data_IF_500714075368
#
_entry.id   IF_500714075368
#
_cell.length_a   1.000
_cell.length_b   1.000
_cell.length_c   1.000
_cell.angle_alpha   90.00
_cell.angle_beta   90.00
_cell.angle_gamma   90.00
#
_symmetry.space_group_name_H-M   'P 1'
#
loop_
_entity.id
_entity.type
_entity.pdbx_description
1 polymer ?
#
# COMPACT_ATOMS: atom_id res chain seq x y z
N UNK A 1 -16.04 22.49 6.04
CA UNK A 1 -15.81 20.92 6.04
C UNK A 1 -15.67 20.39 7.84
N UNK A 2 -15.50 19.03 8.16
CA UNK A 2 -15.42 18.84 9.81
C UNK A 2 -13.80 18.34 9.29
N UNK A 3 -12.82 18.56 9.81
CA UNK A 3 -11.60 18.04 10.37
C UNK A 3 -11.90 16.99 10.94
N UNK A 4 -12.19 15.36 10.44
CA UNK A 4 -11.50 14.34 11.74
C UNK A 4 -10.04 14.50 11.78
N UNK A 5 -10.15 14.37 13.24
CA UNK A 5 -9.05 14.43 13.70
C UNK A 5 -9.04 12.66 14.16
N UNK A 6 -8.77 11.92 13.55
CA UNK A 6 -8.51 10.69 13.99
C UNK A 6 -6.76 10.68 15.10
N UNK A 7 -6.98 10.17 15.97
CA UNK A 7 -5.63 10.08 16.52
C UNK A 7 -4.94 9.27 16.24
N UNK A 8 -3.66 9.18 15.72
CA UNK A 8 -2.49 8.45 15.24
C UNK A 8 -2.23 8.86 13.74
N UNK A 9 -2.36 9.20 13.05
CA UNK A 9 -2.51 9.84 11.67
C UNK A 9 -1.44 11.29 11.18
N UNK A 10 -0.67 11.44 12.04
CA UNK A 10 0.25 12.41 11.96
C UNK A 10 1.47 12.10 11.31
N UNK A 11 2.31 11.10 11.67
CA UNK A 11 3.81 11.15 12.03
C UNK A 11 4.27 10.25 11.14
N UNK A 12 3.76 9.55 9.87
CA UNK A 12 4.67 9.11 8.96
C UNK A 12 5.37 9.88 7.51
N UNK A 13 3.99 10.73 7.49
CA UNK A 13 4.61 11.68 6.62
C UNK A 13 5.90 12.82 6.12
N UNK A 14 6.35 13.27 7.46
CA UNK A 14 7.09 14.15 7.83
C UNK A 14 8.54 13.31 7.77
N UNK A 15 8.73 11.91 7.98
CA UNK A 15 10.06 11.69 8.03
C UNK A 15 10.08 11.17 6.56
N UNK A 16 9.49 10.76 5.50
CA UNK A 16 9.35 10.29 3.98
C UNK A 16 10.41 11.74 3.28
N UNK A 17 10.65 12.74 3.58
CA UNK A 17 11.37 13.78 3.29
C UNK A 17 12.61 14.19 3.46
N UNK A 18 12.59 13.67 4.82
CA UNK A 18 14.38 13.71 5.11
C UNK A 18 15.52 13.02 5.39
N UNK A 19 15.20 11.96 4.62
CA UNK A 19 16.55 11.12 4.89
C UNK A 19 16.42 9.99 3.60
N UNK A 20 15.77 10.02 2.36
CA UNK A 20 16.24 9.57 0.73
C UNK A 20 15.69 9.78 -0.22
N UNK A 21 14.93 10.55 -1.25
CA UNK A 21 14.44 10.42 -1.94
C UNK A 21 14.95 12.31 -2.57
N UNK A 22 15.51 12.88 -1.56
CA UNK A 22 15.79 14.43 -2.43
C UNK A 22 17.37 14.54 -2.91
N UNK A 23 18.19 13.55 -2.74
CA UNK A 23 19.61 13.21 -3.71
C UNK A 23 19.66 13.66 -5.09
N UNK A 24 17.71 14.13 -6.01
CA UNK A 24 17.93 14.20 -7.55
C UNK A 24 16.80 14.94 -7.68
N UNK A 25 16.21 15.97 -6.97
CA UNK A 25 15.41 16.41 -7.50
C UNK A 25 15.49 18.15 -7.20
N UNK A 26 16.07 19.36 -7.72
CA UNK A 26 16.37 20.64 -7.55
C UNK A 26 14.80 21.43 -7.29
N UNK A 27 14.93 21.79 -6.49
CA UNK A 27 13.84 22.51 -6.02
C UNK A 27 13.54 23.40 -6.97
N UNK A 28 11.66 23.27 -7.45
CA UNK A 28 11.61 23.86 -8.17
C UNK A 28 10.56 25.14 -7.51
N UNK A 29 11.39 26.49 -7.52
CA UNK A 29 10.76 27.47 -7.26
C UNK A 29 9.82 28.03 -8.84
N UNK A 30 8.82 28.69 -8.44
CA UNK A 30 7.70 29.36 -9.31
C UNK A 30 8.44 30.94 -9.53
N UNK A 31 8.86 30.54 -11.09
CA UNK A 31 8.73 31.76 -11.56
C UNK A 31 8.11 31.74 -12.76
N UNK A 32 6.84 32.44 -13.23
CA UNK A 32 6.02 32.49 -14.38
C UNK A 32 6.78 33.24 -15.51
N UNK A 33 7.61 32.22 -16.43
CA UNK A 33 8.33 32.87 -18.23
C UNK A 33 7.18 31.78 -18.84
N UNK A 34 6.02 32.07 -19.71
CA UNK A 34 6.06 31.62 -20.87
C UNK A 34 6.78 31.36 -21.93
N UNK A 35 7.41 30.23 -22.16
CA UNK A 35 8.21 29.82 -22.98
C UNK A 35 8.32 28.22 -23.10
N UNK A 36 7.20 27.58 -24.11
CA UNK A 36 7.10 25.89 -24.11
C UNK A 36 8.35 25.55 -24.09
N UNK A 37 9.14 25.00 -23.73
CA UNK A 37 10.27 23.88 -24.02
C UNK A 37 8.93 22.30 -23.49
N UNK A 38 8.59 21.95 -24.07
CA UNK A 38 8.08 20.39 -23.86
C UNK A 38 8.85 19.60 -22.95
N UNK A 39 8.95 19.42 -21.64
CA UNK A 39 9.33 18.16 -21.09
C UNK A 39 8.57 16.71 -20.60
N UNK A 40 9.04 16.17 -21.34
CA UNK A 40 8.06 14.93 -21.45
C UNK A 40 7.83 14.25 -20.11
N UNK A 41 8.86 14.77 -18.87
CA UNK A 41 9.01 14.04 -17.67
C UNK A 41 7.75 14.52 -16.93
N UNK A 42 7.48 15.76 -17.25
CA UNK A 42 6.39 16.54 -16.83
C UNK A 42 5.37 16.09 -16.76
N UNK A 43 4.94 15.42 -18.47
CA UNK A 43 3.98 14.49 -18.93
C UNK A 43 3.34 13.51 -17.43
N UNK A 44 5.03 12.83 -17.87
CA UNK A 44 4.32 11.36 -16.89
C UNK A 44 4.13 11.63 -15.88
N UNK A 45 4.66 12.33 -14.51
CA UNK A 45 4.11 12.80 -13.43
C UNK A 45 3.01 13.00 -13.84
N UNK A 46 2.43 13.98 -14.28
CA UNK A 46 0.67 14.96 -14.53
C UNK A 46 -0.06 13.29 -14.23
N UNK A 47 0.22 12.00 -15.65
CA UNK A 47 -0.98 11.30 -15.29
C UNK A 47 -0.85 10.52 -13.95
N UNK A 48 -0.04 10.60 -13.27
CA UNK A 48 -0.06 9.73 -11.88
C UNK A 48 -0.66 10.46 -10.47
N UNK A 49 -1.04 11.65 -10.59
CA UNK A 49 -1.15 12.74 -9.45
C UNK A 49 -2.29 12.22 -9.00
N UNK A 50 -3.49 11.54 -9.21
CA UNK A 50 -4.18 10.99 -8.70
C UNK A 50 -4.69 9.52 -8.52
N UNK A 51 -3.18 8.96 -8.65
CA UNK A 51 -3.42 7.68 -8.31
C UNK A 51 -2.74 6.85 -6.72
N UNK A 52 -3.06 6.34 -6.29
CA UNK A 52 -2.51 5.33 -5.03
C UNK A 52 -2.42 4.32 -5.57
N UNK A 53 -0.49 3.82 -4.74
CA UNK A 53 -0.46 2.63 -4.75
C UNK A 53 -1.09 2.08 -3.72
N UNK A 54 -1.54 0.79 -3.70
CA UNK A 54 -2.04 -0.22 -2.49
C UNK A 54 -1.96 -1.55 -2.27
N UNK A 55 -1.99 -2.16 -1.25
CA UNK A 55 -1.95 -3.10 -1.23
C UNK A 55 -2.93 -4.40 -0.05
N UNK A 56 -2.67 -5.01 0.31
CA UNK A 56 -3.69 -5.59 1.37
C UNK A 56 -3.25 -7.19 1.62
N UNK A 57 -3.00 -7.22 3.17
CA UNK A 57 -2.90 -8.86 3.35
C UNK A 57 -3.76 -9.45 4.65
N UNK A 58 -4.30 -10.52 4.63
CA UNK A 58 -5.17 -11.23 4.77
C UNK A 58 -5.61 -12.48 5.50
N UNK A 59 -6.26 -12.87 5.79
CA UNK A 59 -6.92 -14.70 6.00
C UNK A 59 -7.87 -14.69 5.24
N UNK A 60 -8.01 -16.18 4.38
CA UNK A 60 -8.83 -16.76 3.74
C UNK A 60 -9.55 -17.73 4.71
N UNK A 61 -10.38 -17.64 4.56
CA UNK A 61 -11.71 -18.55 5.56
C UNK A 61 -12.61 -19.59 4.51
N UNK A 62 -11.93 -20.81 3.80
CA UNK A 62 -12.93 -21.66 2.72
C UNK A 62 -13.39 -21.22 1.64
N UNK A 63 -14.52 -20.64 1.42
CA UNK A 63 -15.01 -19.93 -0.04
C UNK A 63 -14.86 -18.63 0.42
N UNK A 64 -15.49 -18.29 1.88
CA UNK A 64 -15.75 -16.55 2.19
C UNK A 64 -15.08 -15.63 1.72
N UNK A 65 -15.21 -14.58 1.49
CA UNK A 65 -14.28 -12.84 1.04
C UNK A 65 -13.29 -13.05 2.16
N UNK A 66 -12.19 -12.79 1.48
CA UNK A 66 -10.79 -12.64 2.77
C UNK A 66 -11.11 -11.18 3.54
N UNK A 67 -10.50 -11.97 4.48
CA UNK A 67 -10.93 -11.03 6.20
C UNK A 67 -9.40 -10.33 6.17
N UNK A 68 -9.87 -9.01 5.57
CA UNK A 68 -8.35 -7.69 5.27
C UNK A 68 -7.96 -7.85 6.55
N UNK A 69 -6.59 -8.29 6.80
CA UNK A 69 -5.72 -8.05 8.63
C UNK A 69 -5.10 -6.54 8.28
N UNK A 70 -4.36 -6.57 7.21
CA UNK A 70 -3.47 -5.41 6.71
C UNK A 70 -3.95 -4.40 5.45
N UNK A 71 -4.11 -3.04 5.72
CA UNK A 71 -4.26 -2.76 4.35
C UNK A 71 -3.37 -1.58 4.25
N UNK A 72 -2.71 -1.45 3.10
CA UNK A 72 -2.09 -0.44 3.28
C UNK A 72 -1.69 0.44 1.57
N UNK A 73 -2.21 1.75 1.82
CA UNK A 73 -1.73 2.66 0.72
C UNK A 73 -1.30 3.95 0.61
N UNK A 74 -0.48 4.24 -0.97
CA UNK A 74 0.27 5.39 -0.99
C UNK A 74 0.23 5.98 -2.27
N UNK A 75 -0.45 7.47 -1.38
CA UNK A 75 -1.20 8.28 -2.97
C UNK A 75 -0.17 9.44 -3.25
N UNK A 76 0.16 9.21 -4.49
CA UNK A 76 0.86 10.01 -5.40
C UNK A 76 1.19 11.35 -5.70
N UNK A 77 0.09 11.94 -5.78
CA UNK A 77 -0.52 13.26 -6.06
C UNK A 77 0.07 14.19 -4.46
N UNK A 78 -0.43 13.77 -3.32
CA UNK A 78 0.11 14.35 -2.15
C UNK A 78 1.23 13.51 -1.20
N UNK A 79 1.90 12.60 -1.65
CA UNK A 79 2.75 11.78 -1.42
C UNK A 79 2.84 11.27 0.21
N UNK A 80 1.66 10.72 0.42
CA UNK A 80 1.31 10.39 1.74
C UNK A 80 0.78 8.93 1.65
N UNK A 81 1.11 8.33 2.74
CA UNK A 81 0.94 6.84 2.66
C UNK A 81 0.36 6.66 4.17
N UNK A 82 -0.40 5.59 4.65
CA UNK A 82 -0.47 5.04 5.91
C UNK A 82 -0.84 3.19 5.89
N UNK A 83 -0.86 2.72 6.98
CA UNK A 83 -0.84 1.57 7.22
C UNK A 83 -1.98 1.15 8.07
N UNK A 84 -2.93 0.36 8.28
CA UNK A 84 -3.86 -0.13 8.89
C UNK A 84 -3.47 -1.36 9.09
N UNK A 85 -3.67 -2.05 10.56
CA UNK A 85 -3.93 -3.22 10.82
C UNK A 85 -4.82 -3.83 12.15
N UNK A 86 -6.08 -4.54 11.32
CA UNK A 86 -7.22 -4.55 11.75
C UNK A 86 -7.14 -5.70 12.74
N UNK A 87 -7.81 -5.54 14.09
CA UNK A 87 -8.06 -6.16 15.29
C UNK A 87 -9.18 -7.18 14.94
N UNK A 88 -9.73 -8.48 14.47
CA UNK A 88 -10.34 -9.19 14.76
C UNK A 88 -10.84 -9.36 16.25
N UNK A 89 -12.41 -9.37 16.58
CA UNK A 89 -12.92 -10.34 17.66
C UNK A 89 -13.55 -11.62 17.46
N UNK A 90 -14.51 -11.59 18.82
CA UNK A 90 -14.75 -12.85 18.71
C UNK A 90 -15.85 -12.96 17.69
N UNK A 91 -16.71 -11.96 17.28
CA UNK A 91 -17.56 -12.72 16.32
C UNK A 91 -17.18 -12.82 15.16
N UNK A 92 -16.08 -12.11 14.25
CA UNK A 92 -15.20 -12.61 13.54
C UNK A 92 -15.15 -14.50 13.43
N UNK A 93 -14.43 -14.69 14.78
CA UNK A 93 -14.08 -15.98 14.62
C UNK A 93 -15.26 -17.17 14.94
N UNK A 94 -16.53 -16.94 15.28
CA UNK A 94 -17.33 -17.73 15.94
C UNK A 94 -18.07 -18.77 14.57
N UNK A 95 -17.83 -18.35 13.47
CA UNK A 95 -18.00 -19.33 12.38
C UNK A 95 -16.91 -19.82 11.55
N UNK A 96 -15.61 -19.63 12.00
CA UNK A 96 -14.12 -20.40 11.77
C UNK A 96 -14.48 -21.28 12.29
N UNK A 97 -14.18 -22.82 11.51
CA UNK A 97 -14.30 -24.28 11.36
C UNK A 97 -12.50 -24.32 11.47
N UNK A 98 -12.34 -25.82 12.07
CA UNK A 98 -11.36 -26.18 12.44
C UNK A 98 -10.25 -26.09 11.09
N UNK A 99 -10.70 -26.10 10.16
CA UNK A 99 -9.84 -26.23 8.58
C UNK A 99 -9.29 -24.54 8.63
N UNK A 100 -10.49 -23.48 8.85
CA UNK A 100 -9.95 -22.41 8.94
C UNK A 100 -9.06 -21.67 10.06
N UNK A 101 -9.11 -22.19 11.17
CA UNK A 101 -7.90 -21.81 12.06
C UNK A 101 -6.50 -22.35 11.59
N UNK A 102 -7.10 -23.94 11.19
CA UNK A 102 -5.13 -24.37 10.41
C UNK A 102 -4.73 -23.48 9.67
N UNK A 103 -5.53 -22.44 8.26
CA UNK A 103 -5.19 -22.31 7.34
C UNK A 103 -4.69 -20.40 7.93
N UNK A 104 -5.16 -20.20 9.12
CA UNK A 104 -5.16 -18.75 9.30
C UNK A 104 -3.72 -18.90 10.30
N UNK A 105 -3.30 -20.25 10.93
CA UNK A 105 -2.24 -20.76 11.76
C UNK A 105 -1.20 -20.66 10.11
N UNK A 106 -1.27 -20.58 9.11
CA UNK A 106 -0.41 -20.82 8.06
C UNK A 106 0.09 -19.36 7.51
N UNK A 107 -0.97 -18.84 7.22
CA UNK A 107 -1.18 -17.29 7.76
C UNK A 107 -0.05 -16.65 7.98
N UNK A 108 -0.73 -16.61 9.49
CA UNK A 108 0.21 -15.98 10.60
C UNK A 108 1.66 -16.51 10.76
N UNK A 109 2.08 -18.09 10.53
CA UNK A 109 3.37 -18.68 10.57
C UNK A 109 4.07 -18.41 9.12
N UNK A 110 3.49 -18.18 8.12
CA UNK A 110 4.37 -18.13 7.04
C UNK A 110 4.10 -16.89 5.59
N UNK A 111 2.99 -16.42 5.98
CA UNK A 111 2.69 -15.43 4.99
C UNK A 111 2.72 -14.00 5.47
N UNK A 112 2.24 -13.55 6.35
CA UNK A 112 2.21 -12.26 7.13
C UNK A 112 3.01 -12.17 8.18
N UNK A 113 2.60 -13.00 9.22
CA UNK A 113 3.01 -13.11 10.54
C UNK A 113 2.38 -12.51 11.88
N UNK A 114 1.25 -11.45 11.08
CA UNK A 114 0.28 -10.98 12.06
C UNK A 114 -0.68 -12.42 12.42
N UNK A 115 -0.98 -12.47 13.98
CA UNK A 115 -2.06 -12.90 14.94
C UNK A 115 -3.39 -12.23 14.60
N UNK A 116 -4.33 -13.51 14.33
CA UNK A 116 -5.81 -12.95 13.87
C UNK A 116 -6.42 -12.11 14.82
N UNK A 117 -6.11 -12.08 16.72
CA UNK A 117 -6.56 -10.77 17.45
C UNK A 117 -5.52 -9.51 17.73
N UNK A 118 -4.51 -9.65 16.61
CA UNK A 118 -3.56 -8.26 16.93
C UNK A 118 -4.46 -7.60 15.96
N UNK A 119 -3.98 -5.91 15.99
CA UNK A 119 -4.19 -5.05 14.85
C UNK A 119 -4.43 -3.91 15.71
N UNK A 120 -4.29 -2.58 15.49
CA UNK A 120 -4.23 -1.78 15.82
C UNK A 120 -5.42 -0.72 15.69
N UNK A 121 -6.37 -1.01 15.20
CA UNK A 121 -7.74 -0.51 14.67
C UNK A 121 -8.68 -1.27 14.93
N UNK A 122 -10.39 -1.34 14.68
CA UNK A 122 -11.12 -2.29 15.29
C UNK A 122 -11.76 -2.53 13.51
N UNK A 123 -12.11 -3.66 12.95
CA UNK A 123 -12.77 -4.00 11.75
C UNK A 123 -13.55 -3.63 11.16
N UNK A 124 -14.70 -2.88 12.06
CA UNK A 124 -15.44 -2.03 12.17
C UNK A 124 -15.08 -0.98 10.96
N UNK A 125 -14.04 -0.74 11.50
CA UNK A 125 -13.45 0.91 10.91
C UNK A 125 -13.23 0.60 9.42
N UNK A 126 -12.91 -0.40 8.72
CA UNK A 126 -12.57 -1.12 7.52
C UNK A 126 -13.63 -0.03 6.50
N UNK A 127 -14.88 0.34 6.59
CA UNK A 127 -15.77 0.97 5.85
C UNK A 127 -15.47 2.03 5.91
N UNK A 128 -14.93 2.98 6.84
CA UNK A 128 -14.53 4.12 6.93
C UNK A 128 -12.73 4.61 5.94
N UNK A 129 -12.54 2.97 6.42
CA UNK A 129 -11.39 3.60 5.86
C UNK A 129 -11.08 3.43 4.17
N UNK A 130 -11.92 2.82 3.68
CA UNK A 130 -12.29 2.87 2.20
C UNK A 130 -12.52 4.15 1.78
N UNK A 131 -13.73 4.50 2.39
CA UNK A 131 -14.11 5.78 2.14
C UNK A 131 -13.21 7.00 2.15
N UNK A 132 -12.18 7.18 2.82
CA UNK A 132 -11.44 7.94 3.15
C UNK A 132 -9.98 7.57 1.99
N UNK A 133 -9.75 6.78 1.56
CA UNK A 133 -8.86 6.21 0.21
C UNK A 133 -9.64 6.29 -1.03
N UNK A 134 -11.07 6.19 -1.12
CA UNK A 134 -11.94 6.36 -1.94
C UNK A 134 -11.99 8.31 -2.41
N UNK A 135 -11.77 8.95 -1.70
CA UNK A 135 -11.99 10.37 -1.55
C UNK A 135 -10.46 11.18 -1.73
N UNK A 136 -9.63 10.49 -1.83
CA UNK A 136 -8.20 10.80 -2.70
C UNK A 136 -7.57 10.08 -3.32
N UNK A 137 -8.37 9.48 -3.95
CA UNK A 137 -7.60 8.51 -5.61
C UNK A 137 -8.90 8.33 -6.06
N UNK A 138 -8.14 8.57 -7.62
CA UNK A 138 -8.91 8.36 -8.90
C UNK A 138 -8.83 6.71 -9.28
N UNK A 139 -7.64 6.36 -9.04
CA UNK A 139 -7.42 5.20 -9.99
C UNK A 139 -6.47 4.26 -8.73
N UNK A 140 -6.52 2.88 -8.09
CA UNK A 140 -5.69 2.05 -7.68
C UNK A 140 -4.71 1.22 -8.84
N UNK A 141 -3.71 1.42 -8.29
CA UNK A 141 -2.43 0.75 -8.24
C UNK A 141 -2.32 -0.44 -7.80
N UNK A 142 -1.74 -2.01 -8.25
CA UNK A 142 -1.99 -2.78 -6.89
C UNK A 142 -0.90 -4.04 -7.44
N UNK A 143 -0.73 -5.43 -7.31
CA UNK A 143 0.10 -6.28 -8.05
C UNK A 143 -0.29 -7.76 -7.36
N UNK A 144 -1.23 -8.03 -8.72
CA UNK A 144 -1.61 -9.68 -8.10
C UNK A 144 -2.99 -9.62 -8.33
N UNK A 145 -3.47 -10.13 -9.37
CA UNK A 145 -5.29 -10.25 -10.11
C UNK A 145 -5.82 -10.81 -8.91
N UNK A 146 -5.66 -11.64 -8.00
CA UNK A 146 -6.55 -11.96 -6.86
C UNK A 146 -6.95 -10.75 -5.68
N UNK A 147 -5.96 -9.68 -5.66
CA UNK A 147 -5.97 -8.69 -4.88
C UNK A 147 -7.00 -7.53 -5.63
N UNK A 148 -6.32 -7.86 -7.09
CA UNK A 148 -7.32 -6.51 -8.17
C UNK A 148 -8.61 -6.94 -8.07
N UNK A 149 -8.90 -8.06 -7.93
CA UNK A 149 -10.55 -8.26 -7.60
C UNK A 149 -11.06 -7.94 -6.63
N UNK A 150 -10.47 -8.23 -5.42
CA UNK A 150 -10.87 -8.53 -3.94
C UNK A 150 -11.01 -6.45 -4.23
N UNK A 151 -10.18 -5.80 -4.25
CA UNK A 151 -9.96 -4.74 -4.33
C UNK A 151 -11.14 -3.91 -5.33
N UNK A 152 -11.50 -4.12 -6.28
CA UNK A 152 -12.63 -3.85 -7.52
C UNK A 152 -13.46 -4.09 -6.45
N UNK A 153 -14.10 -5.41 -5.76
CA UNK A 153 -15.04 -5.49 -5.15
C UNK A 153 -15.47 -4.09 -4.18
N UNK A 154 -14.49 -3.99 -3.20
CA UNK A 154 -14.67 -3.13 -2.08
C UNK A 154 -14.57 -1.63 -2.50
N UNK A 155 -13.83 -1.39 -3.59
CA UNK A 155 -13.62 0.18 -4.03
C UNK A 155 -14.12 0.48 -5.18
N UNK A 156 -15.32 1.58 -5.36
CA UNK A 156 -15.41 1.77 -6.55
C UNK A 156 -15.13 2.47 -7.23
N UNK A 157 -13.56 2.01 -7.77
CA UNK A 157 -12.37 3.09 -8.03
C UNK A 157 -11.82 2.22 -9.27
N UNK A 158 -11.25 2.69 -10.68
CA UNK A 158 -10.62 1.64 -11.33
C UNK A 158 -9.35 1.00 -10.82
N UNK A 159 -8.90 -0.20 -11.01
CA UNK A 159 -7.89 -0.98 -10.90
C UNK A 159 -6.86 -1.56 -11.29
N UNK A 160 -5.26 -0.90 -11.57
CA UNK A 160 -4.48 -1.50 -12.56
C UNK A 160 -3.46 -2.61 -11.60
N UNK A 161 -3.39 -3.98 -12.38
CA UNK A 161 -2.82 -4.87 -11.91
C UNK A 161 -1.51 -4.66 -12.88
N UNK A 162 -0.40 -4.70 -11.94
CA UNK A 162 0.78 -4.24 -12.72
C UNK A 162 1.65 -5.54 -12.63
N UNK A 163 1.28 -6.50 -12.05
CA UNK A 163 1.35 -7.85 -12.33
C UNK A 163 0.94 -8.41 -13.81
N UNK A 164 -0.25 -8.05 -14.33
CA UNK A 164 -0.70 -8.30 -15.79
C UNK A 164 -0.39 -7.33 -16.81
N UNK A 165 -0.56 -5.69 -16.38
CA UNK A 165 -0.13 -4.54 -17.51
C UNK A 165 1.28 -4.99 -17.27
N UNK A 166 1.97 -4.80 -16.66
CA UNK A 166 3.47 -4.75 -16.84
C UNK A 166 4.81 -6.15 -16.77
N UNK A 167 4.25 -7.12 -16.73
CA UNK A 167 5.56 -8.40 -16.20
C UNK A 167 6.09 -8.13 -15.16
N UNK A 168 5.54 -7.28 -13.82
CA UNK A 168 6.21 -7.00 -12.67
C UNK A 168 7.22 -8.14 -12.19
N UNK A 169 8.06 -7.85 -11.76
CA UNK A 169 8.79 -9.20 -11.04
C UNK A 169 8.56 -9.31 -9.67
N UNK A 170 8.21 -10.70 -9.73
CA UNK A 170 7.95 -10.95 -7.89
C UNK A 170 8.43 -10.26 -6.73
N UNK A 171 7.55 -9.64 -5.56
CA UNK A 171 8.00 -9.08 -4.66
C UNK A 171 9.47 -9.42 -4.04
N UNK A 172 9.71 -10.58 -3.99
CA UNK A 172 10.91 -11.17 -3.63
C UNK A 172 12.07 -10.99 -4.91
N UNK A 173 12.04 -11.16 -5.74
CA UNK A 173 12.93 -10.65 -7.06
C UNK A 173 13.28 -8.75 -7.12
N UNK A 174 11.53 -8.35 -6.24
CA UNK A 174 12.17 -6.46 -6.49
C UNK A 174 12.84 -6.25 -5.17
N UNK A 175 12.37 -6.98 -3.76
CA UNK A 175 13.50 -6.68 -2.63
C UNK A 175 15.07 -7.14 -3.02
N UNK A 176 16.00 -7.91 -3.58
CA UNK A 176 16.54 -8.36 -4.01
C UNK A 176 17.43 -7.08 -4.75
N UNK A 177 16.60 -6.28 -5.75
CA UNK A 177 16.86 -5.35 -6.23
C UNK A 177 16.74 -3.92 -6.00
N UNK A 178 15.94 -3.88 -4.71
CA UNK A 178 15.25 -2.58 -4.27
C UNK A 178 15.83 -2.42 -3.44
N UNK A 179 16.79 -1.84 -2.08
CA UNK A 179 16.76 -1.40 -0.58
C UNK A 179 15.36 -1.09 -0.21
N UNK A 180 14.83 -1.81 0.94
CA UNK A 180 14.07 -1.36 1.87
C UNK A 180 14.35 -0.26 3.13
N UNK A 181 14.10 0.86 2.81
CA UNK A 181 14.23 1.90 3.97
C UNK A 181 13.60 1.46 5.29
N UNK A 182 14.07 1.63 6.76
CA UNK A 182 13.60 1.38 7.90
C UNK A 182 11.79 2.30 7.96
N UNK A 183 11.64 3.05 7.17
CA UNK A 183 10.27 3.73 7.37
C UNK A 183 9.17 3.08 6.70
N UNK A 184 9.56 2.26 5.54
CA UNK A 184 8.69 1.46 4.82
C UNK A 184 8.24 -0.02 5.59
N UNK A 185 8.76 -0.13 6.79
CA UNK A 185 7.96 -0.79 7.40
C UNK A 185 6.64 -0.50 8.29
N UNK A 186 5.86 -1.29 8.47
CA UNK A 186 4.67 -0.92 9.46
C UNK A 186 5.35 -1.24 10.80
N UNK A 187 4.96 -0.34 11.92
CA UNK A 187 5.04 -0.79 13.29
C UNK A 187 5.41 -2.21 14.23
N UNK A 188 4.44 -3.33 13.32
CA UNK A 188 4.25 -4.54 13.72
C UNK A 188 5.61 -5.39 13.19
N UNK A 189 5.80 -5.38 11.83
CA UNK A 189 7.31 -6.19 11.18
C UNK A 189 8.06 -5.67 11.09
N UNK A 190 8.60 -4.42 11.28
CA UNK A 190 9.83 -3.53 11.66
C UNK A 190 10.11 -4.18 13.35
N UNK A 191 9.63 -4.79 13.77
CA UNK A 191 10.36 -5.12 15.31
C UNK A 191 10.46 -6.76 15.28
N UNK A 192 9.93 -7.16 13.92
CA UNK A 192 9.84 -8.90 14.02
C UNK A 192 11.18 -8.98 13.09
N UNK A 193 11.66 -7.90 12.04
CA UNK A 193 12.99 -8.06 11.13
C UNK A 193 12.84 -9.60 10.48
N UNK A 194 11.87 -9.65 9.87
CA UNK A 194 11.73 -10.96 8.76
C UNK A 194 12.44 -10.72 7.74
N UNK A 195 13.05 -11.70 7.48
CA UNK A 195 13.59 -10.94 5.84
C UNK A 195 12.73 -10.98 4.43
N UNK A 196 11.53 -11.24 4.62
CA UNK A 196 10.37 -11.21 2.94
C UNK A 196 10.07 -9.81 3.47
N UNK A 197 8.95 -9.70 2.32
CA UNK A 197 8.29 -8.35 1.88
C UNK A 197 7.34 -8.82 2.63
N UNK A 198 6.71 -9.10 3.81
CA UNK A 198 5.06 -9.92 4.05
C UNK A 198 4.11 -8.66 4.33
N UNK A 199 4.86 -6.92 4.35
CA UNK A 199 3.94 -6.01 5.18
C UNK A 199 3.38 -5.43 3.92
N UNK A 200 2.55 -5.16 3.38
CA UNK A 200 1.70 -4.14 2.77
C UNK A 200 2.06 -3.26 2.51
N UNK A 201 2.86 -2.44 3.21
CA UNK A 201 3.98 -0.74 2.89
C UNK A 201 5.03 -0.99 2.43
N UNK A 202 5.78 -2.36 3.20
CA UNK A 202 6.55 -2.50 2.09
C UNK A 202 6.63 -3.44 0.81
N UNK A 203 5.46 -3.92 0.59
CA UNK A 203 5.63 -4.51 -0.92
C UNK A 203 4.79 -2.94 -2.01
N UNK A 204 4.05 -1.70 -1.31
CA UNK A 204 3.90 -0.55 -2.03
C UNK A 204 5.14 0.20 -2.48
N UNK A 205 6.26 0.34 -1.16
CA UNK A 205 7.40 0.50 -1.36
C UNK A 205 8.28 0.18 -2.82
N UNK A 206 8.22 -1.32 -2.62
CA UNK A 206 8.99 -2.28 -3.80
C UNK A 206 8.30 -2.06 -5.33
N UNK A 207 7.25 -1.64 -5.36
CA UNK A 207 6.27 -1.59 -6.10
C UNK A 207 6.80 0.05 -6.69
N UNK A 208 6.29 0.96 -6.10
CA UNK A 208 6.81 2.82 -6.52
C UNK A 208 8.15 2.30 -6.74
N UNK A 209 9.57 1.97 -6.21
CA UNK A 209 10.79 2.02 -6.82
C UNK A 209 10.99 1.37 -8.25
N UNK A 210 10.11 0.37 -8.40
CA UNK A 210 10.31 -0.48 -9.50
C UNK A 210 9.45 0.70 -10.71
N UNK A 211 8.30 1.12 -10.55
CA UNK A 211 7.59 1.82 -11.54
C UNK A 211 8.53 3.45 -11.77
N UNK A 212 9.07 3.67 -10.75
CA UNK A 212 10.16 5.16 -11.07
C UNK A 212 11.15 4.29 -11.58
N UNK A 213 11.99 3.50 -11.12
CA UNK A 213 13.30 3.15 -11.98
C UNK A 213 12.96 2.57 -13.50
N UNK A 214 11.92 2.20 -13.71
CA UNK A 214 11.42 2.58 -15.48
C UNK A 214 10.91 3.40 -16.06
N UNK A 215 10.61 4.38 -15.14
CA UNK A 215 10.38 6.09 -15.78
C UNK A 215 11.98 6.63 -16.50
N UNK A 216 12.59 6.53 -15.14
CA UNK A 216 13.85 6.79 -15.51
C UNK A 216 14.62 6.34 -16.57
N UNK A 217 14.50 5.21 -17.12
CA UNK A 217 15.45 4.54 -17.62
C UNK A 217 14.98 5.06 -19.26
N UNK A 218 14.31 5.50 -19.62
CA UNK A 218 13.87 5.87 -21.28
C UNK A 218 14.25 7.09 -21.51
N UNK A 219 15.72 6.82 -22.38
CA UNK A 219 16.10 8.57 -23.13
C UNK A 219 15.15 9.20 -23.62
#
# INVERSE_FOLDING_TARGET
MPTFDLPGFGHVADRFWRDGIVNGAETITQHDDCRSSFDPTARVIKLYLNYCFIDIEGFRAGKRPMLIKEIAWFNLSTLRGDNIIFRFNSEHAKDLTPSDWKQMKYFTKFIHGMPFFYGTQDYSCLSIIIRVIQSQCQCLITKGAEKAVILGKLFNLPIIDLGEAEGTPSYFKLATKFPIPDNFWCDFHKKQKTALPHCAMTKINLLLSYVLSRNISKP
#
